data_IF_027201527176
#
_entry.id   IF_027201527176
#
_cell.length_a   1.000
_cell.length_b   1.000
_cell.length_c   1.000
_cell.angle_alpha   90.00
_cell.angle_beta   90.00
_cell.angle_gamma   90.00
#
_symmetry.space_group_name_H-M   'P 1'
#
loop_
_entity.id
_entity.type
_entity.pdbx_description
1 polymer ?
#
# COMPACT_ATOMS: atom_id res chain seq x y z
N UNK A 1 -21.72 -47.46 -36.96
CA UNK A 1 -21.42 -46.28 -36.86
C UNK A 1 -22.32 -45.39 -35.97
N UNK A 2 -21.52 -45.29 -34.40
CA UNK A 2 -21.98 -44.23 -33.43
C UNK A 2 -20.86 -42.72 -32.87
N UNK A 3 -21.65 -42.00 -33.73
CA UNK A 3 -20.80 -40.20 -33.53
C UNK A 3 -21.07 -39.97 -32.06
N UNK A 4 -20.40 -40.29 -30.90
CA UNK A 4 -20.32 -39.80 -29.68
C UNK A 4 -19.78 -38.63 -30.05
N UNK A 5 -19.36 -37.31 -30.28
CA UNK A 5 -19.26 -35.89 -29.86
C UNK A 5 -19.20 -35.30 -28.60
N UNK A 6 -17.50 -35.70 -28.74
CA UNK A 6 -16.80 -35.09 -27.47
C UNK A 6 -17.16 -33.55 -27.60
N UNK A 7 -18.07 -33.21 -26.67
CA UNK A 7 -18.13 -31.40 -26.51
C UNK A 7 -16.93 -31.08 -25.40
N UNK A 8 -16.30 -30.62 -26.13
CA UNK A 8 -14.73 -30.02 -25.39
C UNK A 8 -15.50 -29.49 -24.32
N UNK A 9 -15.31 -29.09 -22.71
CA UNK A 9 -16.20 -28.33 -21.66
C UNK A 9 -14.98 -27.25 -22.23
N UNK A 10 -15.72 -25.93 -22.96
CA UNK A 10 -14.88 -24.35 -22.82
C UNK A 10 -14.91 -23.93 -21.32
N UNK A 11 -14.09 -24.45 -20.30
CA UNK A 11 -14.04 -23.63 -19.40
C UNK A 11 -12.60 -22.48 -19.06
N UNK A 12 -13.21 -21.23 -20.03
CA UNK A 12 -12.31 -19.99 -20.12
C UNK A 12 -11.76 -19.91 -18.77
N UNK A 13 -11.10 -20.25 -18.45
CA UNK A 13 -10.01 -19.37 -16.78
C UNK A 13 -10.26 -18.12 -16.93
N UNK A 14 -10.93 -17.25 -16.85
CA UNK A 14 -10.72 -16.40 -15.96
C UNK A 14 -9.86 -16.09 -15.13
N UNK A 15 -8.45 -16.20 -15.75
CA UNK A 15 -7.32 -16.14 -14.88
C UNK A 15 -7.14 -14.26 -14.78
N UNK A 16 -7.59 -14.14 -13.49
CA UNK A 16 -7.50 -12.69 -12.83
C UNK A 16 -6.14 -12.34 -12.44
N UNK A 17 -5.44 -11.83 -12.99
CA UNK A 17 -4.23 -11.65 -13.26
C UNK A 17 -4.10 -10.73 -11.65
N UNK A 18 -3.32 -11.64 -10.71
CA UNK A 18 -3.47 -10.55 -9.28
C UNK A 18 -2.92 -9.14 -9.74
N UNK A 19 -3.83 -8.49 -9.58
CA UNK A 19 -2.83 -6.68 -9.68
C UNK A 19 -2.02 -6.55 -8.49
N UNK A 20 -0.85 -6.42 -8.84
CA UNK A 20 0.22 -6.26 -8.15
C UNK A 20 -0.34 -5.05 -7.58
N UNK A 21 -0.74 -5.13 -6.48
CA UNK A 21 -0.74 -4.35 -5.52
C UNK A 21 0.35 -3.67 -5.17
N UNK A 22 -0.28 -2.30 -5.93
CA UNK A 22 1.55 -1.47 -5.44
C UNK A 22 2.11 -1.44 -3.79
N UNK A 23 3.36 -1.50 -3.48
CA UNK A 23 3.67 -2.14 -2.46
C UNK A 23 2.75 -0.53 -1.47
N UNK A 24 2.72 -0.68 -0.41
CA UNK A 24 2.23 -0.26 0.65
C UNK A 24 3.41 1.85 0.79
N UNK A 25 2.72 2.52 0.55
CA UNK A 25 3.33 4.00 0.71
C UNK A 25 3.76 3.96 2.39
N UNK A 26 3.34 3.08 3.30
CA UNK A 26 3.97 2.64 4.85
C UNK A 26 3.02 1.66 5.67
N UNK A 27 3.57 0.86 6.01
CA UNK A 27 2.44 0.02 7.35
C UNK A 27 1.52 0.54 8.02
N UNK A 28 0.67 0.12 7.95
CA UNK A 28 -0.35 0.47 9.46
C UNK A 28 -0.35 -0.94 10.16
N UNK A 29 0.22 -1.82 10.06
CA UNK A 29 -0.22 -3.11 10.84
C UNK A 29 -1.23 -3.40 11.37
N UNK A 30 -2.00 -3.42 9.96
CA UNK A 30 -3.45 -3.91 10.63
C UNK A 30 -4.70 -2.73 11.25
N UNK A 31 -4.02 -1.64 11.14
CA UNK A 31 -5.10 -0.54 11.83
C UNK A 31 -6.16 0.05 11.00
N UNK A 32 -7.32 -0.08 10.35
CA UNK A 32 -8.08 0.00 9.24
C UNK A 32 -7.72 1.70 9.17
N UNK A 33 -8.16 2.24 10.03
CA UNK A 33 -8.42 4.07 10.37
C UNK A 33 -7.36 4.59 9.32
N UNK A 34 -5.81 3.93 9.98
CA UNK A 34 -4.58 4.45 9.15
C UNK A 34 -4.45 3.61 7.81
N UNK A 35 -4.71 2.46 7.62
CA UNK A 35 -5.24 2.25 6.03
C UNK A 35 -5.88 2.80 5.37
N UNK A 36 -7.51 3.36 5.78
CA UNK A 36 -8.04 4.46 5.08
C UNK A 36 -7.28 5.26 4.73
N UNK A 37 -6.76 6.11 5.67
CA UNK A 37 -5.78 7.07 5.22
C UNK A 37 -4.16 7.23 4.19
N UNK A 38 -3.90 6.41 4.13
CA UNK A 38 -3.26 5.81 3.46
C UNK A 38 -3.88 5.58 1.77
N UNK A 39 -4.97 5.17 2.10
CA UNK A 39 -5.46 4.67 0.53
C UNK A 39 -5.99 6.11 0.00
N UNK A 40 -6.45 6.85 0.32
CA UNK A 40 -6.90 8.37 -0.02
C UNK A 40 -5.78 9.00 -0.14
N UNK A 41 -4.21 9.26 0.40
CA UNK A 41 -3.43 9.97 -0.20
C UNK A 41 -2.00 9.25 -1.52
N UNK A 42 -2.25 10.27 -2.62
CA UNK A 42 -1.34 9.86 -3.66
C UNK A 42 -0.06 9.57 -3.29
N UNK A 43 0.65 8.93 -4.37
CA UNK A 43 1.78 8.79 -3.93
C UNK A 43 2.53 9.60 -4.16
N UNK A 44 2.50 10.90 -5.19
CA UNK A 44 3.18 12.49 -5.73
C UNK A 44 3.02 13.24 -3.98
N UNK A 45 1.67 12.83 -3.40
CA UNK A 45 1.88 13.75 -2.52
C UNK A 45 2.55 13.17 -1.04
N UNK A 46 2.51 11.64 -1.18
CA UNK A 46 3.80 10.85 -0.33
C UNK A 46 5.11 11.64 -0.31
N UNK A 47 5.42 11.46 -1.76
CA UNK A 47 6.85 11.59 -2.09
C UNK A 47 7.74 13.09 -2.00
N UNK A 48 6.63 13.87 -2.58
CA UNK A 48 6.95 15.70 -1.66
C UNK A 48 7.07 15.89 -0.58
N UNK A 49 5.95 15.01 0.37
CA UNK A 49 5.93 15.43 1.95
C UNK A 49 6.71 14.64 3.28
N UNK A 50 7.22 13.26 2.13
CA UNK A 50 7.98 12.34 3.52
C UNK A 50 9.27 12.75 4.16
N UNK A 51 10.09 13.55 3.09
CA UNK A 51 11.11 13.61 3.90
C UNK A 51 10.99 15.05 4.86
N UNK A 52 10.58 16.20 5.02
CA UNK A 52 9.82 16.96 5.78
C UNK A 52 9.05 16.40 6.96
N UNK A 53 8.07 15.35 6.82
CA UNK A 53 7.54 14.67 7.69
C UNK A 53 8.46 13.90 8.82
N UNK A 54 9.19 13.46 8.35
CA UNK A 54 10.58 12.59 8.95
C UNK A 54 10.97 13.35 9.40
N UNK A 55 11.47 14.82 9.04
CA UNK A 55 12.54 15.90 9.81
C UNK A 55 11.71 16.40 11.06
N UNK A 56 9.96 16.73 10.83
CA UNK A 56 9.11 17.19 11.94
C UNK A 56 9.25 16.30 13.14
N UNK A 57 9.21 14.97 12.44
CA UNK A 57 9.08 14.14 13.76
C UNK A 57 10.74 13.25 14.45
N UNK A 58 11.61 13.82 13.94
CA UNK A 58 13.13 13.48 14.54
C UNK A 58 13.37 12.05 13.92
N UNK A 59 12.93 11.68 12.67
CA UNK A 59 13.23 10.41 12.17
C UNK A 59 13.77 10.79 10.70
N UNK A 60 14.64 9.45 10.19
CA UNK A 60 15.36 9.48 9.31
C UNK A 60 14.42 8.56 7.93
N UNK A 61 14.93 9.11 6.65
CA UNK A 61 14.80 8.05 5.49
C UNK A 61 15.00 6.71 5.64
N UNK A 62 16.16 6.69 6.53
CA UNK A 62 16.27 5.32 6.19
C UNK A 62 16.36 4.41 7.32
N UNK A 63 15.52 5.09 8.43
CA UNK A 63 14.88 4.57 9.92
C UNK A 63 13.38 3.93 9.55
N UNK A 64 12.86 5.11 8.16
CA UNK A 64 11.26 4.97 7.73
C UNK A 64 11.48 3.71 6.64
N UNK A 65 12.34 3.61 5.81
CA UNK A 65 12.54 2.58 4.88
C UNK A 65 12.65 1.03 5.99
N UNK A 66 13.52 0.82 6.85
CA UNK A 66 14.17 0.06 7.49
C UNK A 66 12.75 -0.44 8.62
N UNK A 67 11.64 0.17 8.55
CA UNK A 67 10.07 0.18 9.75
C UNK A 67 11.24 0.13 10.84
N UNK A 68 11.83 0.93 11.45
CA UNK A 68 12.91 1.03 12.71
C UNK A 68 12.58 2.59 13.44
N UNK A 69 11.52 3.19 12.65
CA UNK A 69 11.18 4.36 13.84
C UNK A 69 9.98 3.80 14.85
N UNK A 70 10.31 4.30 15.82
CA UNK A 70 10.08 4.34 17.06
C UNK A 70 8.33 4.62 17.02
N UNK A 71 6.98 3.83 17.07
CA UNK A 71 5.97 3.99 17.18
C UNK A 71 5.20 5.37 17.56
N UNK A 72 5.76 5.94 18.35
CA UNK A 72 5.27 7.41 18.85
C UNK A 72 6.02 8.28 17.94
N UNK A 73 7.35 8.38 17.09
CA UNK A 73 7.36 9.04 16.18
C UNK A 73 6.82 8.62 14.92
N UNK A 74 6.57 7.34 14.39
CA UNK A 74 5.66 7.18 13.56
C UNK A 74 4.26 7.59 12.88
N UNK A 75 4.04 7.40 14.20
CA UNK A 75 2.77 8.01 14.48
C UNK A 75 2.79 9.77 14.05
N UNK A 76 3.35 10.51 14.58
CA UNK A 76 4.12 11.89 14.22
C UNK A 76 3.88 12.09 12.60
N UNK A 77 4.94 11.05 12.23
CA UNK A 77 4.82 11.23 10.66
C UNK A 77 3.75 10.88 9.68
N UNK A 78 3.04 9.73 9.92
CA UNK A 78 1.43 9.38 9.50
C UNK A 78 0.29 10.71 9.38
N UNK A 79 0.67 11.62 11.33
CA UNK A 79 -0.26 12.83 11.24
C UNK A 79 -0.08 14.17 10.33
N UNK A 80 1.55 14.23 10.52
CA UNK A 80 1.72 15.20 9.04
C UNK A 80 1.45 14.64 7.77
N UNK A 81 1.81 13.45 7.29
CA UNK A 81 1.32 12.91 5.99
C UNK A 81 0.32 13.29 5.40
N UNK A 82 -1.04 12.90 6.63
CA UNK A 82 -2.63 12.88 6.52
C UNK A 82 -2.87 14.68 6.57
N UNK A 83 -2.19 15.15 7.24
CA UNK A 83 -2.56 17.13 7.19
C UNK A 83 -1.87 17.97 5.80
N UNK A 84 -1.33 16.88 5.03
CA UNK A 84 -0.56 17.26 3.66
C UNK A 84 -1.00 16.36 2.40
N UNK A 85 -2.22 15.42 2.30
CA UNK A 85 -2.46 14.54 1.84
C UNK A 85 -3.00 15.41 0.53
#
# INVERSE_FOLDING_TARGET
>A
MNKLMTAFVLASLAMGIPAAMAAPLYECGGDAACQAKRDRMSRDSYDRNINRCLTAAGATREQWRAHAVPRPQADKVRACLEARA
#
